data_IF_827014201164
#
_entry.id   IF_827014201164
#
_cell.length_a   1.000
_cell.length_b   1.000
_cell.length_c   1.000
_cell.angle_alpha   90.00
_cell.angle_beta   90.00
_cell.angle_gamma   90.00
#
_symmetry.space_group_name_H-M   'P 1'
#
loop_
_entity.id
_entity.type
_entity.pdbx_description
1 polymer ?
#
# COMPACT_ATOMS: atom_id res chain seq x y z
N UNK A 1 -21.86 -6.14 -0.83
CA UNK A 1 -22.19 -7.39 -0.56
C UNK A 1 -20.92 -8.23 0.26
N UNK A 2 -20.85 -8.56 1.07
CA UNK A 2 -19.54 -9.39 1.90
C UNK A 2 -19.86 -11.06 0.95
N UNK A 3 -18.75 -11.52 0.26
CA UNK A 3 -18.72 -12.93 -0.29
C UNK A 3 -17.52 -13.51 0.41
N UNK A 4 -18.39 -14.47 1.32
CA UNK A 4 -17.48 -15.80 1.55
C UNK A 4 -17.36 -16.86 0.58
N UNK A 5 -15.23 -17.08 0.66
CA UNK A 5 -14.93 -18.02 -0.15
C UNK A 5 -14.29 -18.97 0.76
N UNK A 6 -14.67 -20.50 0.03
CA UNK A 6 -13.76 -21.86 0.88
C UNK A 6 -12.38 -21.37 0.11
N UNK A 7 -11.10 -21.45 0.79
CA UNK A 7 -9.73 -21.57 -0.07
C UNK A 7 -9.59 -23.13 0.11
N UNK A 8 -8.11 -23.22 -0.72
CA UNK A 8 -7.83 -24.76 -1.22
C UNK A 8 -7.88 -25.57 0.16
N UNK A 9 -7.39 -25.13 0.81
CA UNK A 9 -6.62 -25.32 2.11
C UNK A 9 -7.87 -25.26 3.44
N UNK A 10 -9.37 -25.02 3.30
CA UNK A 10 -10.12 -25.54 4.10
C UNK A 10 -10.61 -24.04 4.93
N UNK A 11 -9.80 -22.88 4.27
CA UNK A 11 -10.20 -21.65 5.40
C UNK A 11 -11.35 -21.07 4.51
N UNK A 12 -12.58 -20.77 5.08
CA UNK A 12 -13.59 -19.39 5.23
C UNK A 12 -12.82 -17.93 5.30
N UNK A 13 -12.81 -17.88 4.00
CA UNK A 13 -12.70 -15.96 4.30
C UNK A 13 -13.92 -15.23 3.35
N UNK A 14 -14.23 -13.77 4.28
CA UNK A 14 -15.05 -13.52 3.88
C UNK A 14 -14.49 -12.18 3.11
N UNK A 15 -14.72 -11.92 2.17
CA UNK A 15 -14.27 -10.60 1.47
C UNK A 15 -15.20 -9.53 1.27
N UNK A 16 -14.79 -8.46 2.22
CA UNK A 16 -15.22 -7.15 2.37
C UNK A 16 -15.33 -6.41 1.18
N UNK A 17 -16.51 -5.99 0.73
CA UNK A 17 -16.67 -4.37 0.01
C UNK A 17 -16.07 -3.44 0.78
N UNK A 18 -15.21 -2.16 0.05
CA UNK A 18 -15.34 -0.75 0.36
C UNK A 18 -16.34 -0.18 1.56
N UNK A 19 -17.84 -0.61 0.50
CA UNK A 19 -18.98 -0.01 1.15
C UNK A 19 -19.36 -0.31 2.61
N UNK A 20 -18.63 -1.62 2.86
CA UNK A 20 -19.16 -2.14 4.27
C UNK A 20 -17.98 -2.33 5.08
N UNK A 21 -17.06 -1.33 4.86
CA UNK A 21 -15.76 -1.82 5.59
C UNK A 21 -15.73 -1.03 7.05
N UNK A 22 -16.94 -0.16 7.33
CA UNK A 22 -17.09 0.32 8.73
C UNK A 22 -17.78 -0.24 9.71
N UNK A 23 -18.68 -1.87 8.91
CA UNK A 23 -19.59 -2.58 9.76
C UNK A 23 -18.57 -3.50 10.35
N UNK A 24 -17.12 -3.88 9.73
CA UNK A 24 -16.10 -4.61 9.77
C UNK A 24 -14.94 -4.30 10.60
N UNK A 25 -14.65 -3.38 10.35
CA UNK A 25 -13.47 -2.33 10.97
C UNK A 25 -13.81 -1.41 11.95
N UNK A 26 -13.27 -1.34 13.48
CA UNK A 26 -13.60 -0.71 14.53
C UNK A 26 -13.10 0.64 13.83
N UNK A 27 -13.14 1.37 14.90
CA UNK A 27 -12.94 3.17 14.80
C UNK A 27 -11.16 3.30 14.84
N UNK A 28 -10.47 2.13 15.77
CA UNK A 28 -9.73 2.28 16.03
C UNK A 28 -8.32 1.74 14.61
N UNK A 29 -9.59 0.74 13.98
CA UNK A 29 -8.45 0.08 12.98
C UNK A 29 -8.41 1.51 11.79
N UNK A 30 -9.87 1.81 11.66
CA UNK A 30 -9.79 2.93 10.59
C UNK A 30 -9.01 4.03 11.06
N UNK A 31 -8.55 4.59 12.23
CA UNK A 31 -7.67 5.44 12.76
C UNK A 31 -6.37 5.12 12.22
N UNK A 32 -5.83 3.77 12.28
CA UNK A 32 -4.29 3.09 12.71
C UNK A 32 -3.97 2.94 11.50
N UNK A 33 -5.05 2.54 10.17
CA UNK A 33 -4.38 2.98 9.21
C UNK A 33 -4.17 4.21 8.12
N UNK A 34 -4.91 5.23 8.81
CA UNK A 34 -5.05 6.49 8.59
C UNK A 34 -3.68 7.46 8.93
N UNK A 35 -3.30 6.68 10.25
CA UNK A 35 -2.42 7.16 10.44
C UNK A 35 -0.97 6.58 9.40
N UNK A 36 -1.14 5.75 9.21
CA UNK A 36 0.02 4.82 8.67
C UNK A 36 0.06 5.17 7.45
N UNK A 37 -1.04 5.78 6.56
CA UNK A 37 -1.00 6.24 5.61
C UNK A 37 -0.39 8.13 5.57
N UNK A 38 -0.14 8.45 6.64
CA UNK A 38 0.38 9.67 6.84
C UNK A 38 1.35 9.47 6.93
N UNK A 39 2.14 8.63 8.14
CA UNK A 39 3.00 8.58 7.96
C UNK A 39 4.12 8.60 6.70
N UNK A 40 3.53 7.31 5.97
CA UNK A 40 4.20 6.92 4.80
C UNK A 40 4.33 8.14 3.77
N UNK A 41 3.43 9.06 2.92
CA UNK A 41 3.35 10.10 2.70
C UNK A 41 4.18 11.21 3.28
N UNK A 42 4.12 11.53 4.65
CA UNK A 42 5.29 12.19 5.02
C UNK A 42 7.13 12.10 4.97
N UNK A 43 7.13 10.52 5.29
CA UNK A 43 8.58 9.94 5.16
C UNK A 43 8.60 10.25 3.31
N UNK A 44 7.82 10.24 2.04
CA UNK A 44 8.14 10.26 0.88
C UNK A 44 8.48 11.57 0.99
N UNK A 45 7.88 12.46 1.48
CA UNK A 45 7.33 14.01 0.59
C UNK A 45 8.76 14.47 1.44
N UNK A 46 9.09 13.87 2.77
CA UNK A 46 10.53 14.23 3.43
C UNK A 46 11.97 13.93 2.57
N UNK A 47 11.71 12.18 1.85
CA UNK A 47 12.66 12.22 0.83
C UNK A 47 12.69 13.01 0.22
N UNK A 48 11.50 13.37 -0.90
CA UNK A 48 11.94 14.33 -2.27
C UNK A 48 12.70 15.65 -1.52
N UNK A 49 12.45 16.14 -0.77
CA UNK A 49 13.01 17.17 -0.36
C UNK A 49 14.38 17.19 0.07
N UNK A 50 14.75 15.63 0.98
CA UNK A 50 16.15 15.64 0.71
C UNK A 50 16.55 14.89 -0.22
N UNK A 51 16.22 14.69 -1.08
CA UNK A 51 16.97 14.64 -2.51
C UNK A 51 17.28 12.84 -2.21
N UNK A 52 16.75 12.11 -1.52
CA UNK A 52 17.10 10.69 -1.15
C UNK A 52 16.08 9.90 -2.49
N UNK A 53 16.94 8.62 -2.75
CA UNK A 53 16.72 8.19 -3.57
C UNK A 53 15.16 7.50 -2.99
N UNK A 54 14.17 7.08 -3.81
CA UNK A 54 12.77 6.75 -3.27
C UNK A 54 12.69 5.40 -4.19
N UNK A 55 12.96 3.81 -3.44
CA UNK A 55 12.03 3.03 -4.32
C UNK A 55 11.04 2.28 -4.90
N UNK A 56 10.46 2.63 -5.86
CA UNK A 56 9.33 2.61 -6.12
C UNK A 56 9.41 0.62 -7.21
N UNK A 57 8.22 0.45 -7.45
CA UNK A 57 7.85 -0.84 -8.18
C UNK A 57 7.03 -0.03 -9.73
N UNK A 58 7.33 -1.00 -10.91
CA UNK A 58 6.39 -0.77 -11.90
C UNK A 58 5.85 -2.22 -12.18
N UNK A 59 4.53 -1.81 -12.32
CA UNK A 59 3.57 -2.93 -12.12
C UNK A 59 4.07 -3.32 -13.41
N UNK A 60 4.10 -2.65 -14.69
CA UNK A 60 3.86 -3.23 -16.15
C UNK A 60 5.19 -4.29 -16.44
N UNK A 61 6.12 -3.78 -16.21
CA UNK A 61 7.77 -4.59 -16.44
C UNK A 61 7.92 -5.88 -14.86
N UNK A 62 6.96 -5.66 -14.02
CA UNK A 62 7.56 -6.52 -12.92
C UNK A 62 8.60 -6.16 -12.55
N UNK A 63 9.40 -5.07 -12.34
CA UNK A 63 10.54 -4.60 -11.71
C UNK A 63 10.69 -3.04 -10.84
N UNK A 64 11.51 -3.86 -9.83
CA UNK A 64 12.08 -2.44 -9.14
C UNK A 64 12.42 -1.86 -9.52
N UNK A 65 12.37 -0.14 -9.01
CA UNK A 65 13.68 0.79 -9.49
C UNK A 65 13.70 1.75 -8.21
N UNK A 66 14.52 2.33 -8.32
CA UNK A 66 15.05 3.66 -7.51
C UNK A 66 14.56 4.95 -8.67
N UNK A 67 13.95 5.79 -7.89
CA UNK A 67 13.83 7.09 -8.41
C UNK A 67 14.44 7.81 -7.57
N UNK A 68 15.86 8.60 -8.11
CA UNK A 68 16.64 9.85 -7.68
C UNK A 68 15.55 10.89 -7.53
N UNK A 69 15.96 12.13 -6.82
CA UNK A 69 15.27 13.60 -7.47
C UNK A 69 15.80 14.21 -8.70
N UNK A 70 16.23 13.94 -9.71
CA UNK A 70 16.42 14.06 -11.05
C UNK A 70 15.38 12.83 -11.73
N UNK A 71 14.50 12.50 -11.11
CA UNK A 71 13.78 11.55 -11.98
C UNK A 71 14.44 10.73 -12.74
N UNK A 72 15.44 10.56 -12.42
CA UNK A 72 16.39 9.59 -13.30
C UNK A 72 15.72 8.02 -12.31
N UNK A 73 14.99 7.38 -13.23
CA UNK A 73 14.87 5.60 -13.05
C UNK A 73 16.01 4.67 -13.22
N UNK A 74 16.52 4.03 -12.01
CA UNK A 74 17.63 2.97 -11.87
C UNK A 74 16.86 1.46 -11.57
N UNK A 75 16.63 0.82 -12.98
CA UNK A 75 16.10 -0.27 -12.15
C UNK A 75 17.04 -0.95 -11.62
N UNK A 76 16.38 -1.54 -10.26
CA UNK A 76 17.37 -2.72 -10.21
C UNK A 76 17.15 -3.89 -10.15
N UNK A 77 18.16 -4.67 -10.71
CA UNK A 77 19.01 -5.92 -11.20
C UNK A 77 18.44 -7.00 -10.05
#
# INVERSE_FOLDING_TARGET
MNKTVLLSNNRLVTVVSPENVNAVLSKTDIEMDYRARKAVKAAINRAEICKKPIAKYDSVNRKAYLQNADSKKIYVE
#
